data_IF_105380101289
#
_entry.id   IF_105380101289
#
_cell.length_a   1.000
_cell.length_b   1.000
_cell.length_c   1.000
_cell.angle_alpha   90.00
_cell.angle_beta   90.00
_cell.angle_gamma   90.00
#
_symmetry.space_group_name_H-M   'P 1'
#
loop_
_entity.id
_entity.type
_entity.pdbx_description
1 polymer ?
#
# COMPACT_ATOMS: atom_id res chain seq x y z
N UNK A 1 2.97 34.23 -33.85
CA UNK A 1 2.02 33.82 -33.72
C UNK A 1 1.72 34.00 -32.10
N UNK A 2 1.76 34.70 -31.45
CA UNK A 2 1.23 34.24 -29.67
C UNK A 2 0.40 34.65 -29.90
N UNK A 3 -0.58 33.93 -28.75
CA UNK A 3 -1.43 33.41 -28.34
C UNK A 3 -1.60 34.18 -26.53
N UNK A 4 -1.98 35.00 -26.14
CA UNK A 4 -2.06 35.66 -24.67
C UNK A 4 -3.11 34.70 -23.67
N UNK A 5 -2.58 34.87 -23.02
CA UNK A 5 -2.55 34.07 -21.44
C UNK A 5 -3.22 34.97 -20.38
N UNK A 6 -4.67 35.51 -20.66
CA UNK A 6 -5.45 36.94 -20.07
C UNK A 6 -7.07 36.07 -19.94
N UNK A 7 -6.90 35.33 -19.33
CA UNK A 7 -8.80 34.71 -18.39
C UNK A 7 -8.46 34.81 -17.12
N UNK A 8 -7.62 34.59 -16.39
CA UNK A 8 -7.12 34.38 -15.05
C UNK A 8 -7.08 35.60 -14.46
N UNK A 9 -7.16 36.74 -14.66
CA UNK A 9 -6.74 37.87 -14.18
C UNK A 9 -7.74 38.87 -13.42
N UNK A 10 -9.06 38.36 -14.16
CA UNK A 10 -10.07 39.03 -13.89
C UNK A 10 -11.40 38.78 -12.73
N UNK A 11 -10.86 37.89 -11.93
CA UNK A 11 -12.22 37.32 -10.96
C UNK A 11 -11.89 37.39 -9.59
N UNK A 12 -10.55 38.35 -9.12
CA UNK A 12 -10.52 38.60 -7.66
C UNK A 12 -9.83 40.21 -7.28
N UNK A 13 -10.88 41.09 -8.11
CA UNK A 13 -10.66 42.48 -8.27
C UNK A 13 -12.33 43.45 -7.86
N UNK A 14 -13.28 41.94 -7.52
CA UNK A 14 -14.56 42.37 -7.08
C UNK A 14 -14.85 42.28 -5.47
N UNK A 15 -14.54 43.28 -4.47
CA UNK A 15 -15.22 43.33 -3.04
C UNK A 15 -14.21 43.04 -1.83
N UNK A 16 -13.67 44.45 -2.37
CA UNK A 16 -13.99 45.30 -0.59
C UNK A 16 -13.77 46.69 -0.11
N UNK A 17 -14.96 47.30 -0.40
CA UNK A 17 -14.87 48.70 0.14
C UNK A 17 -14.64 48.84 1.54
N UNK A 18 -13.57 49.84 2.00
CA UNK A 18 -13.99 50.78 3.32
C UNK A 18 -12.78 51.50 3.58
N UNK A 19 -13.08 52.66 3.23
CA UNK A 19 -12.12 53.70 4.24
C UNK A 19 -13.35 54.90 4.53
N UNK A 20 -13.30 55.65 5.49
CA UNK A 20 -13.15 56.91 5.68
C UNK A 20 -12.04 56.77 6.46
N UNK A 21 -11.21 58.18 6.65
CA UNK A 21 -11.17 59.78 5.98
C UNK A 21 -9.02 60.21 5.97
N UNK A 22 -9.12 61.63 5.70
CA UNK A 22 -7.98 61.79 5.26
C UNK A 22 -7.70 62.99 6.15
N UNK A 23 -6.70 63.44 6.66
CA UNK A 23 -5.30 64.34 6.87
C UNK A 23 -5.67 66.18 7.27
N UNK A 24 -4.69 66.82 8.33
CA UNK A 24 -3.68 67.15 8.12
C UNK A 24 -2.56 67.89 8.84
N UNK A 25 -1.41 68.16 8.95
CA UNK A 25 -0.91 69.02 8.72
C UNK A 25 -0.31 69.70 9.54
N UNK A 26 1.25 69.57 9.57
CA UNK A 26 2.17 70.98 9.87
C UNK A 26 3.45 70.52 10.39
N UNK A 27 4.68 71.24 9.45
CA UNK A 27 6.18 71.44 10.26
C UNK A 27 6.86 72.56 10.44
N UNK A 28 7.53 73.61 10.74
CA UNK A 28 8.34 74.26 10.39
C UNK A 28 9.52 73.68 11.13
N UNK A 29 11.08 73.79 10.62
CA UNK A 29 12.41 74.48 10.47
C UNK A 29 12.67 75.30 11.71
N UNK A 30 14.24 75.03 12.25
CA UNK A 30 15.15 75.60 11.44
C UNK A 30 16.46 75.24 12.55
N UNK A 31 17.76 74.82 11.72
CA UNK A 31 19.49 75.41 11.87
C UNK A 31 20.03 74.83 13.75
N UNK A 32 20.95 73.71 14.10
CA UNK A 32 22.20 74.16 13.71
C UNK A 32 23.24 73.25 13.12
N UNK A 33 23.85 73.49 12.62
CA UNK A 33 25.80 73.18 11.92
C UNK A 33 26.47 73.64 12.47
N UNK A 34 28.00 72.70 13.17
CA UNK A 34 29.40 72.40 13.05
C UNK A 34 29.59 72.30 14.39
N UNK A 35 29.92 71.22 14.22
CA UNK A 35 31.04 70.11 15.21
C UNK A 35 31.94 70.77 16.70
N UNK A 36 32.58 70.27 17.08
CA UNK A 36 34.19 69.69 17.15
C UNK A 36 34.21 68.58 17.99
N UNK A 37 35.49 67.69 17.25
CA UNK A 37 36.34 66.66 18.20
C UNK A 37 36.45 66.54 19.14
N UNK A 38 36.20 64.66 19.34
CA UNK A 38 36.31 64.10 20.57
C UNK A 38 35.26 64.38 21.68
N UNK A 39 34.39 63.82 22.04
CA UNK A 39 33.57 64.15 23.04
C UNK A 39 32.48 63.02 23.58
N UNK A 40 33.50 62.72 24.76
CA UNK A 40 33.06 61.46 25.37
C UNK A 40 31.15 61.65 25.67
N UNK A 41 30.51 60.47 25.80
CA UNK A 41 28.98 60.20 25.84
C UNK A 41 28.63 61.51 26.83
N UNK A 42 28.19 61.99 26.85
CA UNK A 42 27.74 62.71 27.84
C UNK A 42 26.50 62.10 27.86
N UNK A 43 26.35 60.78 29.00
CA UNK A 43 25.47 60.16 29.79
C UNK A 43 24.87 60.93 30.95
N UNK A 44 23.14 61.36 30.45
CA UNK A 44 23.13 62.60 31.48
C UNK A 44 22.95 61.56 32.88
N UNK A 45 23.75 61.94 33.72
CA UNK A 45 23.54 61.09 35.41
C UNK A 45 21.60 61.65 35.52
N UNK A 46 20.62 60.67 35.15
CA UNK A 46 19.35 61.14 35.44
C UNK A 46 19.12 59.80 36.64
N UNK A 47 20.28 59.44 37.34
CA UNK A 47 19.67 58.36 38.42
C UNK A 47 19.13 59.20 39.64
N UNK A 48 19.54 60.68 39.53
CA UNK A 48 19.00 61.42 41.01
C UNK A 48 17.11 62.27 40.45
N UNK A 49 17.01 62.26 39.69
CA UNK A 49 15.61 62.94 38.32
C UNK A 49 14.49 62.18 38.99
N UNK A 50 13.20 62.41 40.56
CA UNK A 50 12.40 61.46 41.02
C UNK A 50 11.66 61.36 40.11
N UNK A 51 11.24 62.41 38.47
CA UNK A 51 10.13 61.69 37.66
C UNK A 51 10.86 60.85 37.32
N UNK A 52 12.51 60.63 36.50
CA UNK A 52 12.84 59.69 35.75
C UNK A 52 12.87 58.27 35.97
N UNK A 53 13.08 58.69 37.57
CA UNK A 53 13.46 57.18 38.37
C UNK A 53 12.25 56.64 39.11
N UNK A 54 11.01 57.29 39.11
CA UNK A 54 9.27 56.55 38.88
C UNK A 54 9.00 56.18 37.36
N UNK A 55 9.14 56.80 36.37
CA UNK A 55 9.21 56.17 34.78
C UNK A 55 10.02 55.38 34.51
N UNK A 56 10.59 55.35 35.00
CA UNK A 56 12.00 53.92 34.71
C UNK A 56 11.65 52.80 35.65
N UNK A 57 11.12 52.92 37.17
CA UNK A 57 10.72 52.05 37.78
C UNK A 57 9.43 51.21 37.47
N UNK A 58 8.64 51.99 36.69
CA UNK A 58 6.72 51.58 36.31
C UNK A 58 7.18 51.34 34.56
N UNK A 59 8.36 51.03 34.23
CA UNK A 59 9.00 50.70 32.90
C UNK A 59 9.29 49.46 33.36
N UNK A 60 10.35 48.93 34.37
CA UNK A 60 10.77 48.01 34.97
C UNK A 60 9.97 46.87 35.52
N UNK A 61 9.01 47.58 36.08
CA UNK A 61 7.59 46.58 36.76
C UNK A 61 6.73 46.12 35.88
N UNK A 62 6.43 46.84 34.64
CA UNK A 62 5.94 46.23 33.45
C UNK A 62 6.06 45.66 32.57
N UNK A 63 7.75 45.57 32.51
CA UNK A 63 8.45 44.72 31.48
C UNK A 63 8.84 43.32 32.30
N UNK A 64 9.20 43.41 33.92
CA UNK A 64 9.18 42.03 34.36
C UNK A 64 7.71 40.85 34.65
N UNK A 65 7.05 41.83 34.50
CA UNK A 65 5.41 41.48 35.05
C UNK A 65 5.11 40.72 33.38
N UNK A 66 5.84 41.36 32.00
CA UNK A 66 5.32 40.89 30.85
C UNK A 66 6.35 39.58 30.45
N UNK A 67 7.71 39.89 30.69
CA UNK A 67 8.24 38.62 31.23
C UNK A 67 8.02 37.06 31.68
N UNK A 68 7.61 37.81 32.92
CA UNK A 68 6.89 36.37 33.55
C UNK A 68 5.73 35.95 33.18
N UNK A 69 4.64 36.78 32.48
CA UNK A 69 3.78 36.53 31.87
C UNK A 69 4.13 35.49 30.18
N UNK A 70 4.96 35.91 29.94
CA UNK A 70 5.53 35.28 28.58
C UNK A 70 6.19 34.10 28.92
N UNK A 71 6.98 33.76 30.17
CA UNK A 71 7.91 32.61 30.72
C UNK A 71 7.01 31.44 31.45
N UNK A 72 5.56 32.04 31.52
CA UNK A 72 4.48 31.12 32.49
C UNK A 72 3.51 30.58 31.16
N UNK A 73 3.22 31.56 30.03
CA UNK A 73 3.14 30.85 28.84
C UNK A 73 3.65 30.07 28.05
N UNK A 74 5.09 29.93 28.05
CA UNK A 74 6.26 29.19 27.33
C UNK A 74 6.50 27.93 28.16
N UNK A 75 6.29 28.15 29.59
CA UNK A 75 6.47 26.78 30.68
C UNK A 75 5.11 25.93 29.99
N UNK A 76 3.32 26.28 29.99
CA UNK A 76 2.61 25.94 29.38
C UNK A 76 2.34 25.10 28.60
N UNK A 77 2.55 26.15 27.73
CA UNK A 77 3.15 25.33 25.94
C UNK A 77 3.89 24.15 25.99
N UNK A 78 4.96 24.58 26.60
CA UNK A 78 5.88 23.49 27.16
C UNK A 78 5.73 22.08 27.45
N UNK A 79 4.52 22.51 28.37
CA UNK A 79 4.21 21.47 29.42
C UNK A 79 2.75 20.46 28.51
N UNK A 80 2.26 21.12 27.43
CA UNK A 80 1.30 20.89 26.75
C UNK A 80 1.99 19.79 25.56
N UNK A 81 2.99 20.41 24.95
CA UNK A 81 3.67 19.83 24.30
C UNK A 81 4.24 18.51 24.19
N UNK A 82 4.43 18.42 26.10
CA UNK A 82 5.43 17.14 26.17
C UNK A 82 4.44 16.17 26.41
N UNK A 83 3.19 16.77 27.39
CA UNK A 83 1.76 15.50 27.14
C UNK A 83 1.32 14.82 26.31
N UNK A 84 1.85 16.02 24.64
CA UNK A 84 1.10 15.65 23.42
C UNK A 84 1.97 14.63 22.90
N UNK A 85 3.82 14.51 22.62
CA UNK A 85 4.41 13.78 22.42
C UNK A 85 4.26 12.43 23.03
N UNK A 86 4.30 12.44 24.71
CA UNK A 86 4.16 11.39 26.00
C UNK A 86 2.75 10.42 25.25
N UNK A 87 1.92 10.95 24.93
CA UNK A 87 0.51 10.37 24.30
C UNK A 87 0.69 9.87 23.04
N UNK A 88 1.27 10.43 22.02
CA UNK A 88 2.15 9.56 21.25
C UNK A 88 2.76 8.72 20.75
N UNK A 89 3.93 8.84 21.89
CA UNK A 89 5.05 7.82 22.26
C UNK A 89 4.12 6.79 22.47
N UNK A 90 3.56 7.00 23.39
CA UNK A 90 2.62 5.82 24.15
C UNK A 90 1.58 5.07 23.09
N UNK A 91 0.84 5.96 22.59
CA UNK A 91 0.46 4.51 21.24
C UNK A 91 1.04 4.13 20.14
N UNK A 92 2.49 5.11 19.51
CA UNK A 92 3.34 4.30 19.14
C UNK A 92 3.75 2.48 19.70
N UNK A 93 4.03 3.37 21.22
CA UNK A 93 4.55 1.75 21.55
C UNK A 93 3.41 0.95 21.74
N UNK A 94 2.31 0.92 22.24
CA UNK A 94 0.55 0.47 21.99
C UNK A 94 0.91 -0.21 20.73
N UNK A 95 0.44 0.30 19.98
CA UNK A 95 1.33 0.05 18.60
C UNK A 95 1.43 -1.26 17.88
N UNK A 96 3.30 -0.57 18.36
CA UNK A 96 4.08 -1.82 18.34
C UNK A 96 4.33 -2.77 19.21
N UNK A 97 3.81 -2.34 19.92
CA UNK A 97 3.41 -4.38 20.70
C UNK A 97 2.28 -5.02 20.54
N UNK A 98 1.24 -4.53 19.66
CA UNK A 98 0.19 -5.25 19.04
C UNK A 98 0.88 -5.75 17.89
N UNK A 99 1.87 -4.91 16.98
CA UNK A 99 2.00 -5.71 15.85
C UNK A 99 2.86 -6.47 16.26
N UNK A 100 3.66 -6.47 16.92
CA UNK A 100 4.62 -7.89 17.73
C UNK A 100 3.84 -9.14 18.12
N UNK A 101 2.19 -8.77 18.99
CA UNK A 101 1.79 -9.83 19.36
C UNK A 101 1.06 -10.44 17.97
N UNK A 102 0.88 -9.49 16.88
CA UNK A 102 0.15 -10.34 15.77
C UNK A 102 1.11 -10.96 14.78
N UNK A 103 2.95 -10.27 14.97
CA UNK A 103 3.53 -11.22 14.03
C UNK A 103 3.93 -12.58 14.71
N UNK A 104 3.95 -12.47 16.15
CA UNK A 104 4.18 -13.86 17.06
C UNK A 104 2.73 -14.94 17.03
N UNK A 105 1.85 -14.23 16.80
CA UNK A 105 0.38 -15.02 16.47
C UNK A 105 0.59 -15.93 15.42
N UNK A 106 0.73 -14.63 13.82
CA UNK A 106 0.96 -15.33 12.44
C UNK A 106 2.01 -16.27 12.29
N UNK A 107 3.03 -16.03 13.16
CA UNK A 107 4.43 -17.08 12.98
C UNK A 107 3.79 -18.66 13.70
N UNK A 108 3.25 -18.44 14.62
CA UNK A 108 2.80 -19.45 15.49
C UNK A 108 1.39 -20.03 14.55
N UNK A 109 0.67 -19.60 14.19
CA UNK A 109 -0.05 -19.99 13.24
C UNK A 109 0.65 -20.49 11.89
N UNK A 110 1.48 -20.08 11.71
CA UNK A 110 2.34 -20.29 10.27
C UNK A 110 2.74 -21.55 10.56
N UNK A 111 3.26 -21.78 11.52
CA UNK A 111 3.49 -23.28 12.09
C UNK A 111 2.78 -24.63 12.31
N UNK A 112 1.69 -23.80 12.24
CA UNK A 112 -0.11 -24.70 12.85
C UNK A 112 -0.18 -25.38 10.75
N UNK A 113 0.19 -24.05 9.64
CA UNK A 113 -0.91 -24.24 8.63
C UNK A 113 0.05 -24.55 7.74
N UNK A 114 1.11 -26.03 8.09
CA UNK A 114 2.24 -26.97 7.23
C UNK A 114 1.30 -28.35 7.48
N UNK A 115 -0.46 -27.80 8.09
CA UNK A 115 -1.09 -28.88 7.85
C UNK A 115 -2.22 -28.30 7.54
N UNK A 116 -2.48 -28.34 6.17
CA UNK A 116 -4.08 -28.57 5.32
C UNK A 116 -4.67 -27.18 5.55
N UNK A 117 -4.86 -26.16 4.90
CA UNK A 117 -5.75 -25.11 4.25
C UNK A 117 -5.33 -24.13 3.22
N UNK A 118 -5.76 -24.16 2.28
CA UNK A 118 -5.35 -22.83 1.76
C UNK A 118 -6.66 -21.63 2.33
N UNK A 119 -6.33 -20.04 2.19
CA UNK A 119 -7.09 -18.89 2.37
C UNK A 119 -6.92 -18.57 1.07
N UNK A 120 -8.26 -18.51 0.48
CA UNK A 120 -8.44 -17.58 -0.56
C UNK A 120 -7.71 -15.95 -0.50
N UNK A 121 -7.27 -15.67 -1.75
CA UNK A 121 -6.87 -14.81 -1.88
C UNK A 121 -7.08 -13.10 -1.50
N UNK A 122 -6.29 -12.82 -0.54
CA UNK A 122 -5.94 -11.74 -0.25
C UNK A 122 -4.78 -10.48 -0.78
N UNK A 123 -5.00 -10.49 -2.33
CA UNK A 123 -4.08 -9.82 -2.87
C UNK A 123 -4.53 -8.33 -2.74
N UNK A 124 -5.12 -8.06 -2.83
CA UNK A 124 -5.91 -6.39 -2.97
C UNK A 124 -5.27 -5.64 -1.25
N UNK A 125 -4.94 -5.93 -0.17
CA UNK A 125 -4.19 -5.39 0.91
C UNK A 125 -2.79 -5.57 1.32
N UNK A 126 -1.84 -6.51 0.87
CA UNK A 126 -0.77 -6.91 1.12
C UNK A 126 -0.20 -6.22 0.22
N UNK A 127 -0.57 -5.84 -1.31
CA UNK A 127 -0.02 -4.94 -2.42
C UNK A 127 0.24 -3.94 -2.04
N UNK A 128 -1.11 -3.24 -1.16
CA UNK A 128 -1.31 -1.54 -0.85
C UNK A 128 -0.19 -1.49 0.11
N UNK A 129 -0.09 -2.40 0.95
CA UNK A 129 0.48 -2.13 2.47
C UNK A 129 2.13 -2.08 2.05
N UNK A 130 2.23 -3.01 1.20
CA UNK A 130 3.51 -3.26 0.97
C UNK A 130 4.51 -2.43 0.10
N UNK A 131 3.72 -1.04 -0.78
CA UNK A 131 3.77 -0.26 -1.92
C UNK A 131 3.67 0.84 -0.93
N UNK A 132 2.28 0.78 -0.12
CA UNK A 132 2.70 2.25 1.11
C UNK A 132 3.82 2.53 1.83
N UNK A 133 4.73 1.42 2.30
CA UNK A 133 5.71 1.09 3.19
C UNK A 133 6.80 1.65 2.37
N UNK A 134 6.67 1.15 1.03
CA UNK A 134 8.41 1.86 -0.04
C UNK A 134 7.94 2.94 -0.39
N UNK A 135 7.01 3.36 -0.90
CA UNK A 135 6.69 4.74 -1.24
C UNK A 135 7.10 5.90 0.05
N UNK A 136 6.74 5.62 1.45
CA UNK A 136 7.32 6.03 2.34
C UNK A 136 9.32 5.85 2.94
N UNK A 137 9.55 4.92 2.21
CA UNK A 137 10.99 4.58 2.23
C UNK A 137 11.95 5.71 1.29
N UNK A 138 10.95 5.72 0.00
CA UNK A 138 11.75 6.83 -0.85
C UNK A 138 11.79 8.25 -0.55
N UNK A 139 10.42 8.08 0.40
CA UNK A 139 10.87 9.98 1.01
C UNK A 139 11.46 9.92 2.38
N UNK A 140 11.38 8.87 3.42
CA UNK A 140 12.86 8.67 4.24
C UNK A 140 14.54 9.04 4.26
N UNK A 141 14.50 8.35 2.71
CA UNK A 141 16.05 8.20 2.59
C UNK A 141 16.98 9.34 2.00
N UNK A 142 16.17 10.82 2.22
CA UNK A 142 16.11 12.30 1.60
C UNK A 142 16.04 12.90 2.93
N UNK A 143 16.29 12.32 3.99
CA UNK A 143 16.76 13.19 5.21
C UNK A 143 17.83 13.14 6.16
N UNK A 144 18.48 12.61 5.44
CA UNK A 144 19.85 11.91 6.32
C UNK A 144 21.32 12.44 5.62
N UNK A 145 21.25 12.83 4.59
CA UNK A 145 22.42 13.68 4.31
C UNK A 145 22.76 15.36 4.47
N UNK A 146 23.63 15.43 5.30
CA UNK A 146 23.76 17.13 5.36
C UNK A 146 24.41 17.02 3.76
N UNK A 147 24.48 18.40 3.42
CA UNK A 147 24.17 19.27 1.84
C UNK A 147 25.84 19.39 1.85
N UNK A 148 26.22 19.55 0.52
CA UNK A 148 25.35 20.46 -0.47
C UNK A 148 25.28 20.16 -1.85
N UNK A 149 24.29 19.99 -2.88
CA UNK A 149 24.32 20.35 -3.98
C UNK A 149 22.42 20.35 -4.27
N UNK A 150 22.00 22.13 -4.36
CA UNK A 150 20.30 21.61 -4.45
C UNK A 150 20.10 21.66 -5.83
N UNK A 151 21.09 20.54 -6.76
CA UNK A 151 20.86 20.22 -7.90
C UNK A 151 20.85 18.52 -8.55
N UNK A 152 21.12 17.93 -7.41
CA UNK A 152 20.76 16.11 -7.87
C UNK A 152 19.94 15.51 -6.74
N UNK A 153 19.30 16.51 -5.64
CA UNK A 153 18.11 15.56 -4.81
C UNK A 153 16.86 15.31 -5.89
N UNK A 154 16.48 16.26 -6.87
CA UNK A 154 15.68 15.59 -8.42
C UNK A 154 16.07 14.53 -8.77
N UNK A 155 17.15 14.13 -8.89
CA UNK A 155 17.28 12.96 -10.14
C UNK A 155 17.36 11.61 -8.88
N UNK A 156 17.52 12.12 -7.98
CA UNK A 156 17.65 10.74 -6.84
C UNK A 156 16.31 10.41 -6.83
N UNK A 157 15.25 10.54 -6.69
CA UNK A 157 14.11 10.30 -6.54
C UNK A 157 13.37 9.96 -7.69
N UNK A 158 13.21 10.46 -8.50
CA UNK A 158 13.37 10.16 -9.95
C UNK A 158 13.83 8.88 -10.36
N UNK A 159 15.11 8.66 -10.32
CA UNK A 159 16.15 7.29 -10.61
C UNK A 159 15.36 6.16 -10.08
N UNK A 160 15.33 6.39 -8.64
CA UNK A 160 14.78 5.07 -7.56
C UNK A 160 13.66 4.64 -8.32
N UNK A 161 12.50 5.79 -8.94
CA UNK A 161 11.23 5.55 -9.46
C UNK A 161 11.03 4.78 -10.30
N UNK A 162 12.03 5.32 -11.34
CA UNK A 162 12.15 4.54 -12.51
C UNK A 162 12.77 3.06 -12.61
N UNK A 163 13.99 2.96 -11.71
CA UNK A 163 14.39 1.41 -11.54
C UNK A 163 13.34 0.47 -10.92
N UNK A 164 12.29 1.25 -9.90
CA UNK A 164 10.97 0.29 -9.75
C UNK A 164 10.04 0.05 -10.61
N UNK A 165 9.57 0.77 -11.02
CA UNK A 165 8.61 0.35 -12.35
C UNK A 165 8.62 -0.99 -12.66
N UNK A 166 9.72 -0.78 -13.37
CA UNK A 166 10.27 -2.50 -14.43
C UNK A 166 10.05 -3.97 -13.41
N UNK A 167 10.76 -3.64 -11.89
CA UNK A 167 10.74 -4.46 -11.36
C UNK A 167 9.52 -4.72 -10.70
N UNK A 168 8.78 -3.70 -10.75
CA UNK A 168 7.34 -4.06 -10.11
C UNK A 168 6.41 -4.27 -11.02
N UNK A 169 6.21 -4.36 -12.52
CA UNK A 169 5.69 -4.78 -13.38
C UNK A 169 6.19 -5.90 -13.90
N UNK A 170 7.24 -6.88 -13.84
CA UNK A 170 7.55 -8.11 -13.52
C UNK A 170 6.75 -8.70 -13.03
N UNK A 171 7.13 -8.53 -11.47
CA UNK A 171 6.60 -9.23 -9.87
C UNK A 171 4.82 -9.26 -9.99
N UNK A 172 4.18 -7.89 -10.81
CA UNK A 172 2.75 -7.69 -11.56
C UNK A 172 2.29 -9.27 -12.20
N UNK A 173 3.27 -9.08 -13.14
CA UNK A 173 2.70 -10.51 -13.99
C UNK A 173 2.96 -11.83 -13.65
N UNK A 174 4.40 -12.10 -12.98
CA UNK A 174 4.29 -13.73 -12.21
C UNK A 174 3.37 -13.89 -11.11
N UNK A 175 2.77 -12.29 -10.33
CA UNK A 175 1.77 -12.60 -9.85
C UNK A 175 0.10 -13.55 -10.50
N UNK A 176 0.07 -12.33 -11.63
CA UNK A 176 -1.08 -12.82 -12.29
C UNK A 176 -1.11 -14.37 -13.08
N UNK A 177 0.59 -14.71 -13.52
CA UNK A 177 0.08 -15.72 -14.04
C UNK A 177 0.26 -17.13 -12.96
N UNK A 178 0.71 -16.76 -11.83
CA UNK A 178 0.27 -17.97 -10.43
C UNK A 178 -1.31 -17.63 -10.18
N UNK A 179 -2.07 -16.68 -10.48
CA UNK A 179 -3.55 -16.57 -10.11
C UNK A 179 -4.16 -17.27 -11.30
N UNK A 180 -3.75 -17.03 -12.14
CA UNK A 180 -4.01 -17.99 -13.48
C UNK A 180 -4.14 -19.25 -13.80
N UNK A 181 -3.03 -19.55 -13.10
CA UNK A 181 -2.63 -21.38 -12.89
C UNK A 181 -3.55 -21.89 -11.73
N UNK A 182 -3.70 -20.73 -10.83
CA UNK A 182 -4.63 -20.94 -9.44
C UNK A 182 -6.28 -21.49 -10.16
N UNK A 183 -6.41 -20.67 -10.82
CA UNK A 183 -8.29 -20.80 -11.17
C UNK A 183 -8.36 -21.63 -12.23
N UNK A 184 -7.09 -21.74 -13.08
CA UNK A 184 -7.31 -23.12 -13.92
C UNK A 184 -7.28 -24.59 -12.69
N UNK A 185 -6.51 -24.73 -11.87
CA UNK A 185 -6.31 -25.85 -11.18
C UNK A 185 -7.37 -25.99 -10.44
N UNK A 186 -8.18 -25.25 -9.87
CA UNK A 186 -9.55 -25.22 -8.97
C UNK A 186 -11.04 -25.84 -10.36
N UNK A 187 -10.60 -25.03 -11.43
CA UNK A 187 -11.58 -25.74 -12.38
C UNK A 187 -11.76 -26.68 -13.01
N UNK A 188 -10.22 -27.45 -13.43
CA UNK A 188 -10.27 -28.61 -13.42
C UNK A 188 -10.46 -29.45 -12.57
N UNK A 189 -10.21 -29.51 -11.35
CA UNK A 189 -10.51 -30.50 -10.20
C UNK A 189 -12.36 -30.32 -10.09
N UNK A 190 -12.79 -29.07 -9.76
CA UNK A 190 -13.95 -28.92 -9.57
C UNK A 190 -14.90 -29.86 -10.78
N UNK A 191 -14.57 -30.11 -12.16
CA UNK A 191 -14.82 -30.51 -13.72
C UNK A 191 -14.18 -31.99 -13.35
N UNK A 192 -13.30 -32.39 -13.08
CA UNK A 192 -12.63 -33.59 -12.77
C UNK A 192 -13.55 -34.42 -11.84
N UNK A 193 -13.69 -33.98 -10.83
CA UNK A 193 -14.71 -34.73 -9.77
C UNK A 193 -15.93 -34.55 -9.97
N UNK A 194 -16.45 -34.08 -10.91
CA UNK A 194 -18.22 -33.69 -10.99
C UNK A 194 -18.29 -35.00 -12.07
N UNK A 195 -17.47 -35.03 -13.15
CA UNK A 195 -16.78 -36.29 -14.33
C UNK A 195 -17.29 -37.74 -13.84
N UNK A 196 -16.06 -37.41 -12.66
CA UNK A 196 -15.68 -39.17 -12.12
C UNK A 196 -16.83 -39.24 -11.21
N UNK A 197 -17.51 -38.52 -10.66
CA UNK A 197 -18.88 -39.08 -9.47
C UNK A 197 -20.17 -39.39 -11.09
N UNK A 198 -20.01 -38.58 -11.97
CA UNK A 198 -21.21 -38.98 -12.99
C UNK A 198 -20.62 -40.29 -13.73
N UNK A 199 -19.36 -40.45 -13.97
CA UNK A 199 -18.84 -41.97 -14.57
C UNK A 199 -19.09 -42.91 -13.71
N UNK A 200 -19.38 -43.29 -12.17
CA UNK A 200 -19.13 -43.83 -11.37
C UNK A 200 -20.59 -44.28 -11.47
N UNK A 201 -21.36 -43.31 -11.45
CA UNK A 201 -23.14 -43.81 -11.61
C UNK A 201 -23.40 -44.10 -12.72
N UNK A 202 -22.68 -44.37 -14.10
CA UNK A 202 -23.17 -44.71 -15.13
C UNK A 202 -22.46 -46.38 -15.40
N UNK A 203 -21.75 -46.51 -14.66
CA UNK A 203 -21.19 -48.09 -14.05
C UNK A 203 -21.76 -48.62 -12.93
N UNK A 204 -23.41 -47.91 -12.51
CA UNK A 204 -23.91 -48.73 -11.06
C UNK A 204 -22.94 -48.46 -10.06
N UNK A 205 -22.20 -47.76 -9.60
CA UNK A 205 -21.58 -47.68 -8.58
C UNK A 205 -22.63 -47.11 -7.01
N UNK A 206 -23.54 -46.04 -8.01
CA UNK A 206 -24.94 -45.80 -6.89
C UNK A 206 -25.15 -46.50 -6.21
N UNK A 207 -25.73 -48.40 -7.07
CA UNK A 207 -26.69 -48.69 -6.27
C UNK A 207 -25.74 -49.49 -5.51
N UNK A 208 -24.37 -50.00 -5.24
CA UNK A 208 -23.64 -50.51 -4.64
C UNK A 208 -23.03 -49.43 -3.10
N UNK A 209 -22.93 -48.52 -3.55
CA UNK A 209 -21.75 -48.10 -2.73
C UNK A 209 -21.88 -46.52 -3.18
N UNK A 210 -23.41 -45.90 -2.41
CA UNK A 210 -23.46 -44.23 -2.50
C UNK A 210 -22.83 -43.65 -1.95
N UNK A 211 -22.61 -44.12 -0.82
CA UNK A 211 -21.48 -43.35 0.20
C UNK A 211 -19.80 -42.77 0.11
N UNK A 212 -19.31 -43.83 -1.14
CA UNK A 212 -18.21 -43.67 -1.76
C UNK A 212 -18.42 -42.39 -2.74
N UNK A 213 -19.47 -41.93 -3.31
CA UNK A 213 -19.45 -40.77 -4.25
C UNK A 213 -19.61 -39.69 -3.63
N UNK A 214 -19.87 -39.83 -2.33
CA UNK A 214 -20.24 -38.20 -1.45
C UNK A 214 -18.61 -38.16 -0.74
N UNK A 215 -18.02 -39.19 -0.69
CA UNK A 215 -16.30 -38.96 -0.30
C UNK A 215 -15.58 -38.45 -1.88
N UNK A 216 -16.10 -39.26 -2.66
CA UNK A 216 -14.84 -38.59 -3.73
C UNK A 216 -14.74 -36.74 -3.58
N UNK A 217 -13.37 -36.07 -3.96
CA UNK A 217 -12.87 -34.71 -4.13
C UNK A 217 -13.46 -34.51 -2.36
N UNK A 218 -13.45 -35.16 -1.28
CA UNK A 218 -13.54 -34.69 -0.72
C UNK A 218 -12.59 -35.52 0.62
N UNK A 219 -12.66 -36.97 0.70
CA UNK A 219 -11.54 -37.42 1.36
C UNK A 219 -10.72 -38.05 0.26
N UNK A 220 -11.17 -38.92 -0.68
CA UNK A 220 -10.80 -39.55 -1.71
C UNK A 220 -10.47 -38.57 -3.04
N UNK A 221 -9.38 -38.04 -3.72
CA UNK A 221 -8.64 -37.50 -4.91
C UNK A 221 -9.49 -38.13 -5.71
N UNK A 222 -10.17 -37.62 -6.61
CA UNK A 222 -10.98 -38.11 -7.82
C UNK A 222 -9.86 -38.54 -9.05
N UNK A 223 -8.75 -38.35 -8.97
CA UNK A 223 -8.03 -39.12 -9.89
C UNK A 223 -7.00 -40.24 -8.95
N UNK A 224 -7.28 -40.22 -7.47
CA UNK A 224 -6.97 -41.49 -7.19
C UNK A 224 -7.44 -42.71 -7.42
N UNK A 225 -7.03 -43.92 -8.40
CA UNK A 225 -7.46 -45.29 -9.29
C UNK A 225 -7.31 -45.83 -7.78
N UNK A 226 -6.20 -46.19 -6.99
CA UNK A 226 -6.38 -47.15 -6.05
C UNK A 226 -7.14 -46.94 -4.87
N UNK A 227 -7.22 -45.69 -4.25
CA UNK A 227 -8.21 -45.68 -3.19
C UNK A 227 -9.81 -45.69 -3.83
N UNK A 228 -10.09 -45.54 -5.18
CA UNK A 228 -11.09 -45.12 -5.33
C UNK A 228 -11.67 -46.96 -5.89
N UNK A 229 -10.95 -47.97 -6.73
CA UNK A 229 -10.96 -49.24 -6.67
C UNK A 229 -10.89 -49.92 -5.85
N UNK A 230 -10.04 -49.70 -4.53
CA UNK A 230 -9.86 -50.49 -3.56
C UNK A 230 -11.42 -50.13 -2.74
N UNK A 231 -11.94 -49.23 -2.50
CA UNK A 231 -13.49 -48.66 -1.78
C UNK A 231 -14.41 -49.70 -2.49
N UNK A 232 -14.34 -49.46 -3.84
CA UNK A 232 -15.30 -49.99 -4.48
C UNK A 232 -15.47 -51.27 -4.57
N UNK A 233 -14.54 -52.25 -4.89
CA UNK A 233 -13.95 -53.52 -4.42
C UNK A 233 -14.71 -53.83 -2.83
N UNK A 234 -13.95 -53.55 -2.15
CA UNK A 234 -14.50 -53.96 -0.67
C UNK A 234 -15.97 -54.09 -0.61
N UNK A 235 -16.87 -53.34 -1.02
CA UNK A 235 -18.22 -53.02 -0.89
C UNK A 235 -18.80 -53.62 -1.65
N UNK A 236 -18.53 -53.96 -3.16
CA UNK A 236 -18.52 -55.15 -4.04
C UNK A 236 -18.43 -56.61 -3.20
N UNK A 237 -17.10 -56.85 -2.71
CA UNK A 237 -17.48 -57.84 -2.12
C UNK A 237 -18.33 -58.22 -0.73
N UNK A 238 -18.26 -57.20 -0.17
CA UNK A 238 -19.86 -57.17 1.20
C UNK A 238 -21.20 -57.36 0.20
N UNK A 239 -21.51 -56.75 -0.64
CA UNK A 239 -22.74 -56.88 -1.25
C UNK A 239 -22.80 -58.12 -2.26
N UNK A 240 -21.71 -58.84 -3.17
CA UNK A 240 -22.01 -59.51 -4.33
C UNK A 240 -21.57 -60.70 -3.73
N UNK A 241 -20.77 -61.20 -2.65
CA UNK A 241 -19.78 -62.79 -2.35
C UNK A 241 -19.79 -62.91 -1.54
N UNK A 242 -20.45 -62.30 -0.49
CA UNK A 242 -20.16 -63.16 1.00
C UNK A 242 -21.54 -63.21 1.75
N UNK A 243 -22.66 -63.80 1.25
CA UNK A 243 -24.05 -63.88 1.43
C UNK A 243 -24.28 -65.75 1.13
N UNK A 244 -24.80 -66.45 1.90
CA UNK A 244 -25.34 -67.93 1.44
C UNK A 244 -26.32 -67.45 0.79
N UNK A 245 -26.11 -67.91 -0.48
CA UNK A 245 -27.42 -67.86 -1.51
C UNK A 245 -26.37 -66.90 -2.85
N UNK A 246 -25.26 -66.89 -3.08
CA UNK A 246 -24.35 -66.50 -4.17
C UNK A 246 -25.23 -65.26 -5.09
N UNK A 247 -25.61 -64.14 -5.16
CA UNK A 247 -26.49 -63.17 -5.58
C UNK A 247 -25.57 -62.69 -6.83
N UNK A 248 -24.86 -63.22 -7.20
CA UNK A 248 -23.73 -62.78 -8.53
C UNK A 248 -24.82 -62.94 -9.29
N UNK A 249 -25.77 -63.12 -9.43
CA UNK A 249 -26.92 -63.20 -10.55
C UNK A 249 -28.12 -62.10 -10.26
N UNK A 250 -27.97 -61.48 -8.94
CA UNK A 250 -28.80 -60.74 -8.38
C UNK A 250 -28.59 -59.48 -9.23
N UNK A 251 -30.25 -58.80 -10.02
CA UNK A 251 -29.86 -57.58 -11.00
C UNK A 251 -29.08 -56.56 -10.71
N UNK A 252 -28.74 -56.25 -9.45
CA UNK A 252 -27.77 -55.02 -9.15
C UNK A 252 -26.38 -55.16 -9.48
N UNK A 253 -26.45 -56.73 -8.69
CA UNK A 253 -24.70 -57.58 -9.01
C UNK A 253 -24.65 -58.01 -10.67
N UNK A 254 -25.89 -58.16 -10.92
CA UNK A 254 -25.67 -58.69 -12.64
C UNK A 254 -25.12 -57.40 -13.42
N UNK A 255 -26.16 -56.39 -12.88
CA UNK A 255 -25.35 -54.85 -13.76
C UNK A 255 -24.41 -54.21 -13.74
N UNK A 256 -23.63 -54.06 -12.20
CA UNK A 256 -22.26 -53.67 -12.37
C UNK A 256 -21.46 -54.57 -12.57
N UNK A 257 -21.79 -55.95 -12.84
CA UNK A 257 -20.59 -56.88 -13.50
C UNK A 257 -20.52 -56.51 -14.62
N UNK A 258 -21.65 -56.82 -15.69
CA UNK A 258 -21.82 -56.16 -17.12
C UNK A 258 -20.65 -54.91 -17.39
N UNK A 259 -21.06 -53.85 -16.34
CA UNK A 259 -20.80 -52.75 -16.29
C UNK A 259 -19.14 -52.71 -16.30
N UNK A 260 -18.80 -53.61 -15.57
CA UNK A 260 -17.49 -53.99 -15.56
C UNK A 260 -16.62 -55.00 -15.98
N UNK A 261 -17.08 -55.44 -16.84
CA UNK A 261 -16.78 -56.65 -17.77
C UNK A 261 -16.75 -57.70 -16.69
N UNK A 262 -17.24 -57.88 -15.25
CA UNK A 262 -16.62 -59.09 -14.77
C UNK A 262 -17.88 -60.51 -15.32
N UNK A 263 -18.43 -60.28 -16.17
CA UNK A 263 -19.19 -61.69 -16.29
C UNK A 263 -18.82 -62.05 -17.78
N UNK A 264 -18.62 -63.45 -17.31
CA UNK A 264 -18.65 -64.11 -18.90
C UNK A 264 -20.21 -64.28 -19.12
N UNK A 265 -20.71 -63.76 -20.45
CA UNK A 265 -22.25 -63.77 -20.64
C UNK A 265 -22.28 -65.59 -21.33
N UNK A 266 -21.36 -66.38 -21.58
CA UNK A 266 -21.64 -67.20 -22.10
C UNK A 266 -22.02 -68.83 -20.70
N UNK A 267 -21.31 -68.42 -19.73
CA UNK A 267 -20.86 -69.24 -18.64
C UNK A 267 -21.96 -68.61 -17.41
N UNK A 268 -22.00 -67.27 -17.49
CA UNK A 268 -22.61 -66.93 -15.98
C UNK A 268 -21.98 -66.58 -15.35
N UNK A 269 -20.65 -67.27 -14.81
CA UNK A 269 -19.84 -67.07 -13.79
C UNK A 269 -18.94 -65.68 -14.58
N UNK A 270 -18.23 -65.76 -12.95
CA UNK A 270 -17.28 -64.27 -12.84
C UNK A 270 -16.00 -64.69 -13.70
N UNK A 271 -15.86 -63.86 -14.28
CA UNK A 271 -14.33 -63.49 -14.93
C UNK A 271 -13.04 -62.83 -14.77
N UNK A 272 -12.06 -63.60 -14.25
CA UNK A 272 -11.24 -62.65 -14.18
C UNK A 272 -10.60 -62.62 -12.86
N UNK A 273 -9.86 -61.59 -11.67
CA UNK A 273 -10.15 -60.84 -10.70
C UNK A 273 -10.92 -59.89 -10.40
N UNK A 274 -11.86 -59.67 -9.96
CA UNK A 274 -12.60 -58.85 -9.95
C UNK A 274 -11.88 -57.27 -9.61
N UNK A 275 -10.74 -57.30 -8.38
CA UNK A 275 -10.45 -56.33 -7.72
C UNK A 275 -9.22 -55.62 -9.03
N UNK A 276 -8.79 -56.71 -10.25
CA UNK A 276 -7.98 -56.25 -11.31
C UNK A 276 -9.06 -55.42 -12.38
N UNK A 277 -9.87 -56.26 -12.83
CA UNK A 277 -10.85 -55.37 -13.59
C UNK A 277 -11.84 -54.23 -13.28
N UNK A 278 -12.22 -54.13 -11.92
CA UNK A 278 -12.56 -52.83 -11.61
C UNK A 278 -11.61 -52.04 -11.30
N UNK A 279 -10.00 -52.17 -11.25
CA UNK A 279 -9.17 -51.22 -11.48
C UNK A 279 -8.91 -50.75 -12.66
N UNK A 280 -9.24 -51.59 -13.41
CA UNK A 280 -8.47 -51.22 -15.04
C UNK A 280 -9.53 -50.16 -15.41
N UNK A 281 -10.88 -50.66 -15.65
CA UNK A 281 -11.93 -49.62 -15.73
C UNK A 281 -12.06 -48.64 -15.01
N UNK A 282 -11.78 -48.37 -14.23
CA UNK A 282 -11.59 -47.40 -13.25
C UNK A 282 -9.91 -45.87 -13.54
N UNK A 283 -9.12 -46.78 -14.18
CA UNK A 283 -8.11 -46.52 -14.54
C UNK A 283 -8.46 -45.70 -15.96
N UNK A 284 -9.19 -46.71 -16.93
CA UNK A 284 -9.55 -46.03 -17.96
C UNK A 284 -10.58 -44.66 -17.81
N UNK A 285 -11.56 -44.90 -17.22
CA UNK A 285 -12.24 -43.58 -16.68
C UNK A 285 -11.86 -42.53 -16.23
N UNK A 286 -11.65 -42.81 -15.16
CA UNK A 286 -10.30 -41.54 -14.60
C UNK A 286 -9.27 -41.25 -15.29
N UNK A 287 -8.79 -41.28 -16.41
CA UNK A 287 -7.38 -41.57 -17.14
C UNK A 287 -8.21 -40.18 -18.60
N UNK A 288 -9.42 -40.41 -18.72
CA UNK A 288 -9.86 -40.27 -19.75
C UNK A 288 -10.07 -38.84 -18.84
N UNK A 289 -10.93 -38.81 -17.92
CA UNK A 289 -11.38 -37.31 -17.33
C UNK A 289 -10.66 -36.61 -17.05
N UNK A 290 -9.24 -36.80 -16.26
CA UNK A 290 -8.06 -36.32 -15.91
C UNK A 290 -7.36 -35.61 -17.53
N UNK A 291 -7.25 -36.22 -18.53
CA UNK A 291 -7.37 -35.63 -19.83
C UNK A 291 -7.95 -34.20 -19.75
N UNK A 292 -9.78 -34.60 -19.87
CA UNK A 292 -10.96 -33.55 -20.11
C UNK A 292 -10.55 -32.27 -18.92
N UNK A 293 -9.99 -32.90 -17.72
CA UNK A 293 -10.19 -31.86 -16.56
C UNK A 293 -8.30 -31.30 -16.61
N UNK A 294 -7.81 -31.68 -17.41
CA UNK A 294 -6.33 -30.46 -17.48
C UNK A 294 -6.31 -29.88 -18.33
N UNK A 295 -6.98 -30.32 -19.81
CA UNK A 295 -7.59 -29.05 -20.79
C UNK A 295 -8.37 -28.51 -20.18
N UNK A 296 -9.25 -27.96 -19.19
CA UNK A 296 -10.08 -27.54 -18.77
C UNK A 296 -9.64 -26.67 -17.80
N UNK A 297 -8.60 -26.83 -16.98
CA UNK A 297 -7.50 -26.40 -16.47
C UNK A 297 -6.69 -25.22 -17.19
N UNK A 298 -6.05 -25.72 -18.19
CA UNK A 298 -5.36 -25.18 -19.11
C UNK A 298 -6.36 -24.04 -20.22
N UNK A 299 -7.33 -24.24 -20.54
CA UNK A 299 -8.21 -23.12 -20.93
C UNK A 299 -8.41 -22.17 -20.27
N UNK A 300 -8.73 -22.44 -18.87
CA UNK A 300 -9.24 -21.12 -17.57
C UNK A 300 -8.03 -20.70 -17.39
N UNK A 301 -6.75 -21.10 -17.13
CA UNK A 301 -5.78 -20.52 -17.28
C UNK A 301 -5.37 -19.98 -17.92
N UNK A 302 -5.79 -19.44 -19.32
CA UNK A 302 -5.57 -19.31 -20.67
C UNK A 302 -6.48 -17.94 -20.77
N UNK A 303 -7.69 -18.20 -20.13
CA UNK A 303 -9.00 -16.93 -20.26
C UNK A 303 -8.22 -15.64 -19.31
N UNK A 304 -7.84 -16.62 -17.66
CA UNK A 304 -7.77 -15.64 -16.53
C UNK A 304 -6.37 -15.16 -16.56
N UNK A 305 -4.97 -15.74 -17.00
CA UNK A 305 -3.99 -15.12 -16.99
C UNK A 305 -3.93 -13.88 -17.57
N UNK A 306 -4.58 -13.47 -18.89
CA UNK A 306 -4.46 -11.83 -19.17
C UNK A 306 -5.22 -11.03 -18.49
N UNK A 307 -6.36 -11.31 -18.09
CA UNK A 307 -7.27 -10.65 -17.25
C UNK A 307 -6.50 -9.80 -15.77
N UNK A 308 -6.28 -11.54 -15.32
CA UNK A 308 -5.03 -10.76 -14.54
C UNK A 308 -3.66 -9.93 -14.23
N UNK A 309 -3.26 -10.32 -15.55
CA UNK A 309 -1.88 -9.25 -16.25
C UNK A 309 -2.58 -8.16 -16.07
N UNK A 310 -3.77 -7.49 -17.40
CA UNK A 310 -4.23 -6.09 -17.62
C UNK A 310 -4.39 -5.98 -15.75
N UNK A 311 -4.93 -5.68 -15.19
CA UNK A 311 -5.66 -5.23 -13.65
C UNK A 311 -4.06 -5.50 -12.57
N UNK A 312 -3.12 -6.34 -13.08
CA UNK A 312 -2.17 -6.41 -12.01
C UNK A 312 -1.32 -4.82 -12.22
N UNK A 313 -0.93 -5.16 -14.21
CA UNK A 313 -0.09 -3.73 -14.33
C UNK A 313 -0.76 -2.49 -14.52
N UNK A 314 -2.29 -2.35 -14.26
CA UNK A 314 -3.04 -1.07 -14.06
C UNK A 314 -2.59 -0.77 -13.05
N UNK A 315 -3.13 -1.66 -11.90
CA UNK A 315 -2.65 -0.98 -10.26
C UNK A 315 -1.16 -0.70 -10.46
N UNK A 316 0.20 -1.34 -10.64
CA UNK A 316 0.92 -0.48 -10.58
C UNK A 316 1.24 0.69 -11.57
N UNK A 317 0.49 0.63 -12.93
CA UNK A 317 0.89 2.25 -13.22
C UNK A 317 0.07 3.12 -12.64
N UNK A 318 -0.89 2.65 -11.91
CA UNK A 318 -1.90 3.63 -11.41
C UNK A 318 -1.27 4.35 -10.18
N UNK A 319 -0.46 3.61 -9.40
CA UNK A 319 0.55 3.63 -8.27
C UNK A 319 1.65 4.47 -8.54
N UNK A 320 2.07 4.33 -9.63
CA UNK A 320 3.60 5.25 -10.28
C UNK A 320 3.26 6.36 -10.92
N UNK A 321 2.04 6.43 -11.59
CA UNK A 321 1.44 7.95 -11.68
C UNK A 321 0.71 8.69 -10.46
N UNK A 322 0.47 8.23 -9.58
CA UNK A 322 0.16 8.91 -7.99
C UNK A 322 1.39 9.17 -7.46
N UNK A 323 2.61 8.14 -7.72
CA UNK A 323 3.88 8.83 -7.04
C UNK A 323 4.44 9.83 -7.14
N UNK A 324 4.48 9.94 -8.80
CA UNK A 324 5.18 10.91 -10.39
C UNK A 324 4.19 12.25 -9.58
N UNK A 325 3.21 12.09 -9.40
CA UNK A 325 2.41 13.98 -9.43
C UNK A 325 2.74 14.07 -8.03
N UNK A 326 2.65 13.25 -7.11
CA UNK A 326 3.27 13.69 -5.80
C UNK A 326 4.60 14.52 -5.57
N UNK A 327 5.95 13.75 -6.05
CA UNK A 327 7.08 14.42 -6.57
C UNK A 327 6.86 15.89 -7.38
N UNK A 328 6.37 15.45 -8.18
CA UNK A 328 6.22 16.66 -9.57
C UNK A 328 5.81 17.68 -8.68
N UNK A 329 4.52 17.80 -7.43
CA UNK A 329 3.91 18.50 -6.94
C UNK A 329 5.20 19.41 -6.07
N UNK A 330 6.07 18.39 -4.80
CA UNK A 330 6.93 19.00 -4.42
C UNK A 330 8.36 20.04 -5.40
N UNK A 331 8.70 19.01 -6.28
CA UNK A 331 9.11 20.11 -6.92
C UNK A 331 8.79 21.26 -7.24
N UNK A 332 7.92 21.46 -7.62
CA UNK A 332 7.15 22.89 -8.03
C UNK A 332 6.97 23.94 -6.88
N UNK A 333 6.82 23.05 -5.67
CA UNK A 333 7.23 23.71 -4.40
C UNK A 333 7.66 24.32 -4.08
N UNK A 334 8.83 23.66 -4.09
CA UNK A 334 10.41 23.91 -3.86
C UNK A 334 11.00 25.00 -4.77
N UNK A 335 10.56 24.84 -5.80
CA UNK A 335 11.03 26.12 -7.30
C UNK A 335 10.09 27.30 -6.87
N UNK A 336 9.27 27.66 -6.58
CA UNK A 336 8.59 28.82 -5.87
C UNK A 336 9.00 29.09 -4.42
N UNK A 337 9.28 28.59 -3.67
CA UNK A 337 10.12 29.04 -2.26
C UNK A 337 11.27 29.66 -2.83
N UNK A 338 12.11 28.93 -3.77
CA UNK A 338 13.23 29.29 -3.92
C UNK A 338 13.07 30.68 -5.14
N UNK A 339 12.36 30.99 -5.50
CA UNK A 339 12.03 32.26 -6.58
C UNK A 339 11.55 33.59 -5.44
N UNK A 340 10.63 32.77 -4.70
CA UNK A 340 10.29 33.84 -3.52
C UNK A 340 11.56 34.74 -2.77
N UNK A 341 12.71 33.40 -2.48
CA UNK A 341 13.79 33.87 -1.84
C UNK A 341 14.40 34.50 -2.45
N UNK A 342 14.50 34.52 -3.74
CA UNK A 342 15.84 35.50 -4.71
C UNK A 342 14.88 36.74 -4.55
N UNK A 343 13.76 36.98 -4.67
CA UNK A 343 13.10 37.79 -5.14
C UNK A 343 13.33 38.38 -3.98
N UNK A 344 13.18 38.87 -2.88
CA UNK A 344 13.46 38.97 -1.71
C UNK A 344 15.10 39.70 -1.35
N UNK A 345 15.63 38.27 -1.83
CA UNK A 345 17.00 38.50 -1.41
C UNK A 345 17.62 39.78 -2.93
N UNK A 346 17.06 39.97 -4.01
CA UNK A 346 17.03 41.14 -4.83
C UNK A 346 16.68 42.26 -4.31
N UNK A 347 15.44 42.52 -4.09
CA UNK A 347 14.78 43.57 -3.22
C UNK A 347 16.31 44.30 -2.00
N UNK A 348 16.42 43.47 -1.08
CA UNK A 348 17.37 43.58 0.14
C UNK A 348 18.31 44.15 -0.34
N UNK A 349 19.21 43.56 -1.50
CA UNK A 349 20.93 44.13 -2.12
C UNK A 349 20.59 45.41 -2.80
N UNK A 350 19.31 45.52 -3.80
CA UNK A 350 18.86 46.66 -3.75
C UNK A 350 18.95 48.13 -3.01
N UNK A 351 18.42 47.59 -1.88
CA UNK A 351 18.21 48.52 -1.04
C UNK A 351 19.30 48.98 -0.30
N UNK A 352 20.37 48.03 -0.02
CA UNK A 352 21.46 47.80 0.34
C UNK A 352 22.34 48.87 -0.39
N UNK A 353 22.24 48.32 -1.60
CA UNK A 353 23.41 49.90 -2.73
C UNK A 353 22.84 50.74 -2.90
N UNK A 354 21.61 51.30 -2.72
CA UNK A 354 20.84 52.44 -2.49
C UNK A 354 21.17 53.55 -1.48
N UNK A 355 21.32 52.39 -0.43
CA UNK A 355 21.60 53.01 1.11
C UNK A 355 23.24 53.48 1.03
N UNK A 356 24.23 52.69 0.50
CA UNK A 356 25.60 52.95 0.58
C UNK A 356 25.61 54.02 -0.67
N UNK A 357 25.42 53.68 -2.13
CA UNK A 357 25.40 55.08 -3.10
C UNK A 357 24.97 56.45 -2.29
N UNK A 358 24.06 56.49 -0.84
CA UNK A 358 23.15 58.21 -0.84
C UNK A 358 24.82 58.07 0.63
N UNK A 359 25.13 57.22 0.83
CA UNK A 359 26.52 57.55 2.23
C UNK A 359 27.62 58.29 1.23
N UNK A 360 28.00 57.68 0.39
CA UNK A 360 29.36 58.04 -0.40
C UNK A 360 29.21 59.59 -0.90
N UNK A 361 27.62 60.14 -1.51
CA UNK A 361 27.22 60.99 -1.81
C UNK A 361 27.64 62.36 -0.58
N UNK A 362 26.84 61.62 0.55
CA UNK A 362 27.12 62.77 1.55
C UNK A 362 28.19 62.80 2.63
N UNK A 363 29.25 61.97 2.14
CA UNK A 363 31.34 62.55 2.29
C UNK A 363 31.38 62.91 1.60
N UNK A 364 31.00 62.86 0.28
CA UNK A 364 31.62 64.07 -0.85
C UNK A 364 31.48 65.02 -0.47
N UNK A 365 30.49 65.32 -0.01
CA UNK A 365 29.69 66.82 0.02
C UNK A 365 30.38 67.29 1.39
N UNK A 366 30.95 66.52 2.35
CA UNK A 366 31.35 67.16 3.88
C UNK A 366 33.39 67.04 3.63
N UNK A 367 34.09 66.85 2.30
CA UNK A 367 35.32 67.29 1.77
C UNK A 367 35.40 68.25 1.38
N UNK A 368 34.12 69.03 0.64
CA UNK A 368 34.36 70.29 -0.36
C UNK A 368 34.00 71.18 1.36
#
# INVERSE_FOLDING_TARGET
FALPLNILVTLYHAHNKNKPYITTQHTPKITITRLLCECDLYMPNYDNDPQMKAVMQQFEDRTSQRFHEYDDRMIEKRKHCKDKCDKEIQKIILKDKLEKQMEQQLTTLQTDIQNDGIPTCVCEKSLADKMEKNCMKCTQNVGGIVAPSAGVLAGIAEGALYAWKPLALEAAKEAAKQAGIAAGKAAGEAAGKKAVILGLQTLGVKDICPELLKSIGIKIPYNDVGQISNAIFKKYEAACLTEPGSKVNGAMCSNFNDNFGLLNHETGALYGEASTEITNTIKTLVGGIKGNADAKAAGVTADKTPIFTTRNIDAVNTTYGSCQTAITASIIAIVVIILIMVIIYLILRYRRKKKMKKKLQYIKLLEE
#
